data_IF_248985502612
#
_entry.id   IF_248985502612
#
_cell.length_a   1.000
_cell.length_b   1.000
_cell.length_c   1.000
_cell.angle_alpha   90.00
_cell.angle_beta   90.00
_cell.angle_gamma   90.00
#
_symmetry.space_group_name_H-M   'P 1'
#
loop_
_entity.id
_entity.type
_entity.pdbx_description
1 polymer ?
#
# COMPACT_ATOMS: atom_id res chain seq x y z
N UNK A 1 -6.22 21.28 16.82
CA UNK A 1 -5.12 20.63 16.43
C UNK A 1 -4.84 19.53 16.31
N UNK A 2 -5.92 18.79 17.16
CA UNK A 2 -5.94 17.03 16.98
C UNK A 2 -6.49 16.39 16.20
N UNK A 3 -7.72 17.55 15.49
CA UNK A 3 -8.01 16.26 14.39
C UNK A 3 -7.44 16.31 12.39
N UNK A 4 -6.46 16.84 12.96
CA UNK A 4 -5.32 16.99 11.80
C UNK A 4 -4.71 16.12 11.72
N UNK A 5 -4.06 16.23 12.77
CA UNK A 5 -2.70 15.07 13.35
C UNK A 5 -3.50 13.48 13.23
N UNK A 6 -5.03 13.75 13.64
CA UNK A 6 -5.27 12.66 14.06
C UNK A 6 -5.89 12.05 12.21
N UNK A 7 -5.92 13.29 11.04
CA UNK A 7 -6.24 12.73 10.00
C UNK A 7 -5.08 11.94 9.27
N UNK A 8 -3.83 12.70 9.47
CA UNK A 8 -2.62 11.85 8.88
C UNK A 8 -1.94 10.62 9.73
N UNK A 9 -2.08 10.45 11.01
CA UNK A 9 -2.02 9.61 11.55
C UNK A 9 -2.95 8.37 10.70
N UNK A 10 -4.37 8.67 10.80
CA UNK A 10 -5.32 7.68 9.66
C UNK A 10 -4.85 7.54 8.40
N UNK A 11 -4.83 8.37 7.46
CA UNK A 11 -4.19 8.62 6.59
C UNK A 11 -2.86 7.22 6.19
N UNK A 12 -1.99 7.87 7.12
CA UNK A 12 -0.70 7.24 6.78
C UNK A 12 -0.99 5.45 7.22
N UNK A 13 -1.35 5.10 8.56
CA UNK A 13 -1.93 3.58 9.08
C UNK A 13 -2.91 3.07 7.82
N UNK A 14 -3.37 3.39 7.12
CA UNK A 14 -4.16 2.86 5.77
C UNK A 14 -3.34 2.45 4.47
N UNK A 15 -2.28 3.74 4.41
CA UNK A 15 -1.84 3.60 3.10
C UNK A 15 -0.09 3.57 3.32
N UNK A 16 0.19 2.78 4.53
CA UNK A 16 1.53 2.28 4.80
C UNK A 16 1.99 1.16 3.74
N UNK A 17 2.76 1.48 3.29
CA UNK A 17 2.86 1.06 1.62
C UNK A 17 3.70 -0.98 1.94
N UNK A 18 2.66 -1.33 1.68
CA UNK A 18 2.72 -2.91 1.68
C UNK A 18 2.36 -3.30 0.18
N UNK A 19 1.45 -2.83 -0.45
CA UNK A 19 1.12 -3.14 -1.86
C UNK A 19 2.47 -3.53 -2.93
N UNK A 20 1.72 -4.47 -3.27
CA UNK A 20 2.76 -5.01 -4.82
C UNK A 20 2.05 -4.46 -5.93
N UNK A 21 2.98 -3.64 -5.92
CA UNK A 21 2.90 -3.16 -7.61
C UNK A 21 3.15 -4.02 -8.65
N UNK A 22 2.26 -5.18 -9.09
CA UNK A 22 2.50 -6.01 -10.43
C UNK A 22 2.85 -5.39 -11.53
N UNK A 23 3.41 -6.19 -12.40
CA UNK A 23 3.80 -5.33 -13.65
C UNK A 23 2.34 -6.95 -14.89
N UNK A 24 1.68 -6.35 -15.12
CA UNK A 24 0.74 -7.71 -16.02
C UNK A 24 0.93 -7.06 -17.69
N UNK A 25 0.24 -7.99 -18.64
CA UNK A 25 0.15 -7.73 -19.66
C UNK A 25 -1.03 -7.10 -19.85
N UNK A 26 -0.62 -5.79 -20.77
CA UNK A 26 -2.11 -5.08 -21.58
C UNK A 26 -2.20 -5.57 -23.20
N UNK A 27 -3.52 -5.52 -23.36
CA UNK A 27 -3.67 -5.96 -24.49
C UNK A 27 -3.21 -7.46 -25.32
N UNK A 28 -3.25 -7.96 -26.86
CA UNK A 28 -2.29 -8.71 -27.12
C UNK A 28 -1.24 -9.01 -27.66
N UNK A 29 -0.54 -7.55 -27.39
CA UNK A 29 0.55 -7.49 -28.13
C UNK A 29 2.33 -7.59 -27.88
N UNK A 30 2.00 -7.88 -26.18
CA UNK A 30 2.86 -8.58 -25.88
C UNK A 30 3.40 -6.98 -24.65
N UNK A 31 2.61 -5.60 -24.57
CA UNK A 31 2.95 -4.91 -23.46
C UNK A 31 3.35 -5.40 -22.17
N UNK A 32 4.08 -5.08 -21.27
CA UNK A 32 4.05 -5.40 -20.30
C UNK A 32 3.87 -3.89 -19.40
N UNK A 33 2.67 -3.43 -18.15
CA UNK A 33 2.58 -2.71 -17.76
C UNK A 33 2.85 -2.35 -16.63
N UNK A 34 2.82 -1.86 -15.55
CA UNK A 34 2.79 -2.06 -14.41
C UNK A 34 1.28 -1.73 -13.93
N UNK A 35 0.46 -2.28 -13.12
CA UNK A 35 -0.81 -2.03 -12.48
C UNK A 35 -1.39 -1.24 -11.59
N UNK A 36 -1.33 0.32 -11.77
CA UNK A 36 -2.02 1.41 -10.97
C UNK A 36 -3.25 1.35 -10.49
N UNK A 37 -3.91 0.57 -11.35
CA UNK A 37 -5.70 0.82 -11.43
C UNK A 37 -5.93 -0.05 -10.18
N UNK A 38 -5.06 -0.72 -9.44
CA UNK A 38 -5.60 -1.90 -8.33
C UNK A 38 -6.20 -1.32 -7.29
N UNK A 39 -7.58 -1.56 -7.25
CA UNK A 39 -8.14 -1.35 -5.88
C UNK A 39 -6.98 -0.95 -4.71
N UNK A 40 -7.00 0.23 -3.99
CA UNK A 40 -6.30 0.31 -2.68
C UNK A 40 -7.57 -0.12 -1.49
N UNK A 41 -6.64 -1.13 -0.95
CA UNK A 41 -7.53 -1.20 0.59
C UNK A 41 -6.83 -1.36 1.58
N UNK A 42 -7.44 -0.52 2.84
CA UNK A 42 -6.75 -0.13 3.99
C UNK A 42 -6.34 -1.88 4.57
N UNK A 43 -5.19 -2.13 4.72
CA UNK A 43 -4.61 -3.09 5.78
C UNK A 43 -4.29 -3.12 7.39
N UNK A 44 -4.39 -3.91 7.80
CA UNK A 44 -3.91 -3.81 9.09
C UNK A 44 -2.63 -3.62 9.30
N UNK A 45 -2.67 -2.19 10.18
CA UNK A 45 -1.38 -1.12 9.90
C UNK A 45 -0.31 -2.18 10.87
N UNK A 46 -1.15 -2.63 12.22
CA UNK A 46 0.39 -3.64 13.15
C UNK A 46 0.96 -4.62 12.90
N UNK A 47 0.41 -4.70 11.52
CA UNK A 47 1.40 -6.25 10.42
C UNK A 47 2.34 -5.45 10.13
N UNK A 48 3.08 -4.46 9.59
CA UNK A 48 4.11 -3.78 9.02
C UNK A 48 5.03 -3.56 10.64
N UNK A 49 4.63 -3.00 11.07
CA UNK A 49 5.74 -2.53 12.24
C UNK A 49 5.94 -3.80 13.15
N UNK A 50 4.72 -5.07 13.40
CA UNK A 50 5.37 -6.11 14.18
C UNK A 50 6.45 -6.92 13.19
N UNK A 51 6.25 -7.09 11.61
CA UNK A 51 7.00 -7.33 10.96
C UNK A 51 8.59 -7.06 11.03
N UNK A 52 8.74 -5.58 10.86
CA UNK A 52 10.20 -5.17 10.83
C UNK A 52 10.75 -4.78 12.30
N UNK A 53 9.87 -5.29 13.25
CA UNK A 53 10.65 -5.64 14.57
C UNK A 53 11.34 -7.06 14.57
N UNK A 54 10.86 -8.14 14.30
CA UNK A 54 11.11 -9.10 14.17
C UNK A 54 11.79 -9.66 13.43
N UNK A 55 12.44 -9.03 12.00
CA UNK A 55 12.91 -8.98 11.28
C UNK A 55 14.38 -7.92 10.96
N UNK A 56 14.34 -6.74 11.60
CA UNK A 56 15.24 -5.80 11.95
C UNK A 56 16.71 -7.03 12.74
#
# INVERSE_FOLDING_TARGET
LDHCVEFLRRRLMCTSDMGLLPYIWLGNDGDVVADFSRMHTCRNYESVPSFVKKHA
#
